data_IF_846489894882
#
_entry.id   IF_846489894882
#
_cell.length_a   1.000
_cell.length_b   1.000
_cell.length_c   1.000
_cell.angle_alpha   90.00
_cell.angle_beta   90.00
_cell.angle_gamma   90.00
#
_symmetry.space_group_name_H-M   'P 1'
#
loop_
_entity.id
_entity.type
_entity.pdbx_description
1 polymer ?
#
# COMPACT_ATOMS: atom_id res chain seq x y z
N UNK A 1 14.05 -1.50 -9.69
CA UNK A 1 12.64 -1.39 -10.02
C UNK A 1 11.98 0.56 -10.52
N UNK A 2 11.41 0.94 -10.92
CA UNK A 2 11.27 2.43 -11.27
C UNK A 2 10.35 2.76 -10.12
N UNK A 3 10.82 4.09 -9.97
CA UNK A 3 10.10 4.79 -8.75
C UNK A 3 9.14 5.44 -9.43
N UNK A 4 8.56 5.19 -10.64
CA UNK A 4 7.24 5.44 -11.29
C UNK A 4 5.74 4.87 -10.92
N UNK A 5 6.04 4.10 -10.16
CA UNK A 5 5.28 3.00 -9.31
C UNK A 5 4.97 3.35 -7.87
N UNK A 6 5.20 4.63 -7.80
CA UNK A 6 5.19 4.40 -5.95
C UNK A 6 3.98 5.71 -6.21
N UNK A 7 3.22 5.69 -5.07
CA UNK A 7 2.11 6.27 -4.29
C UNK A 7 2.76 7.45 -4.21
N UNK A 8 3.50 7.92 -3.74
CA UNK A 8 4.51 9.09 -3.62
C UNK A 8 6.28 9.65 -3.88
N UNK A 9 6.42 10.11 -4.51
CA UNK A 9 7.73 10.71 -4.55
C UNK A 9 8.65 11.48 -4.38
N UNK A 10 9.48 11.42 -3.40
CA UNK A 10 10.85 12.68 -3.73
C UNK A 10 12.23 12.60 -4.35
N UNK A 11 12.16 13.93 -5.34
CA UNK A 11 13.17 13.03 -6.07
C UNK A 11 14.00 15.02 -5.88
N UNK A 12 15.54 14.50 -5.69
CA UNK A 12 16.47 15.42 -5.38
C UNK A 12 16.88 15.82 -3.78
N UNK A 13 15.86 15.61 -2.94
CA UNK A 13 16.18 15.91 -1.82
C UNK A 13 17.52 16.57 -1.29
N UNK A 14 17.46 17.07 0.27
CA UNK A 14 18.92 18.01 0.28
C UNK A 14 19.24 16.86 1.51
N UNK A 15 20.24 16.73 1.66
CA UNK A 15 20.86 15.43 2.71
C UNK A 15 21.47 16.52 4.22
N UNK A 16 20.73 16.42 5.36
CA UNK A 16 20.04 15.74 5.61
C UNK A 16 18.49 15.52 5.31
N UNK A 17 18.00 14.60 5.08
CA UNK A 17 16.24 14.71 4.64
C UNK A 17 15.62 13.55 5.63
N UNK A 18 14.60 14.40 5.85
CA UNK A 18 13.63 13.62 6.77
C UNK A 18 11.92 13.86 6.00
N UNK A 19 11.44 12.88 6.31
CA UNK A 19 9.93 13.21 6.01
C UNK A 19 9.25 12.05 5.93
N UNK A 20 8.06 12.39 6.53
CA UNK A 20 6.85 11.38 6.52
C UNK A 20 6.41 10.03 5.46
N UNK A 21 6.43 8.95 5.84
CA UNK A 21 5.94 7.85 5.10
C UNK A 21 4.06 8.19 4.72
N UNK A 22 3.89 8.39 3.78
CA UNK A 22 2.57 8.59 3.15
C UNK A 22 1.59 7.50 3.69
N UNK A 23 0.77 7.36 4.41
CA UNK A 23 -0.27 6.45 5.19
C UNK A 23 0.61 5.08 6.01
N UNK A 24 1.86 5.42 6.55
CA UNK A 24 2.98 4.62 7.55
C UNK A 24 3.13 3.24 6.31
N UNK A 25 3.82 2.39 6.89
CA UNK A 25 4.07 1.48 6.25
C UNK A 25 3.36 -0.01 6.90
N UNK A 26 3.15 -0.73 5.63
CA UNK A 26 2.27 -1.89 5.64
C UNK A 26 3.21 -3.35 5.39
N UNK A 27 3.05 -4.37 5.47
CA UNK A 27 3.78 -5.85 5.03
C UNK A 27 3.48 -5.72 3.53
N UNK A 28 5.06 -5.88 2.74
CA UNK A 28 4.89 -5.87 1.01
C UNK A 28 4.70 -4.44 0.41
N UNK A 29 4.52 -3.30 1.22
CA UNK A 29 4.84 -2.29 1.07
C UNK A 29 6.47 -2.40 0.76
N UNK A 30 7.21 -1.04 -0.01
CA UNK A 30 8.55 -1.04 -0.78
C UNK A 30 8.41 0.08 -0.58
N UNK A 31 10.26 0.54 0.20
CA UNK A 31 10.80 1.74 -0.09
C UNK A 31 11.77 1.57 -0.96
N UNK A 32 11.91 2.29 -2.61
CA UNK A 32 12.83 2.13 -3.30
C UNK A 32 13.85 3.73 -2.95
N UNK A 33 15.04 3.51 -2.66
CA UNK A 33 16.03 4.87 -2.75
C UNK A 33 17.16 4.42 -3.85
N UNK A 34 17.00 5.86 -4.40
CA UNK A 34 17.98 6.06 -5.74
C UNK A 34 19.07 6.94 -5.57
N UNK A 35 20.13 6.55 -5.44
CA UNK A 35 21.46 7.82 -5.21
C UNK A 35 22.73 7.55 -5.76
N UNK A 36 24.10 8.15 -5.22
CA UNK A 36 25.34 7.94 -5.60
C UNK A 36 25.88 7.79 -4.20
N UNK A 37 27.09 7.31 -3.67
CA UNK A 37 27.46 7.76 -2.88
C UNK A 37 28.59 8.66 -3.46
N UNK A 38 29.22 9.26 -2.35
CA UNK A 38 30.44 10.40 -2.59
C UNK A 38 31.62 9.67 -3.10
N UNK A 39 32.74 10.33 -3.68
CA UNK A 39 34.48 9.41 -3.52
C UNK A 39 34.65 9.22 -2.60
N UNK A 40 34.58 10.39 -1.84
CA UNK A 40 35.08 10.83 -0.15
C UNK A 40 34.07 10.09 1.16
N UNK A 41 33.09 9.23 0.65
CA UNK A 41 32.04 8.91 1.74
C UNK A 41 32.85 8.10 2.98
N UNK A 42 32.82 8.61 4.02
CA UNK A 42 33.17 7.18 5.06
C UNK A 42 31.81 6.59 5.63
N UNK A 43 30.52 6.97 5.47
CA UNK A 43 29.29 6.42 6.09
C UNK A 43 27.78 7.31 5.37
N UNK A 44 26.90 6.68 5.57
CA UNK A 44 25.99 7.13 5.58
C UNK A 44 24.53 6.39 6.18
N UNK A 45 23.15 6.98 6.50
CA UNK A 45 22.29 5.89 7.03
C UNK A 45 20.97 6.36 6.43
N UNK A 46 20.14 5.44 6.27
CA UNK A 46 18.84 5.01 6.02
C UNK A 46 18.17 4.80 7.49
N UNK A 47 17.26 5.54 7.98
CA UNK A 47 16.47 5.17 9.68
C UNK A 47 15.21 5.78 9.19
N UNK A 48 14.21 4.20 9.38
CA UNK A 48 12.82 4.34 9.41
C UNK A 48 12.31 4.31 11.00
N UNK A 49 11.73 5.67 11.32
CA UNK A 49 11.87 6.14 12.87
C UNK A 49 9.97 6.36 12.94
N UNK A 50 9.63 5.80 14.74
CA UNK A 50 8.20 6.33 15.14
C UNK A 50 8.32 8.04 15.19
N UNK A 51 8.31 8.89 14.59
CA UNK A 51 8.13 9.90 14.09
C UNK A 51 9.96 10.63 14.01
N UNK A 52 9.77 12.18 14.12
CA UNK A 52 10.41 13.15 13.92
C UNK A 52 11.10 13.76 14.93
N UNK A 53 10.54 13.74 16.44
CA UNK A 53 11.10 14.05 17.49
C UNK A 53 12.90 14.09 17.91
N UNK A 54 13.51 15.20 17.63
CA UNK A 54 14.95 15.26 17.81
C UNK A 54 15.30 15.15 19.76
N UNK A 55 14.32 15.45 20.71
CA UNK A 55 14.15 15.59 21.94
C UNK A 55 13.11 15.25 22.50
N UNK A 56 12.63 14.19 23.24
CA UNK A 56 13.56 12.72 23.34
C UNK A 56 14.05 12.73 21.73
N UNK A 57 15.14 11.84 21.23
CA UNK A 57 14.87 11.51 19.93
C UNK A 57 13.96 10.23 19.45
N UNK A 58 13.24 10.62 18.47
CA UNK A 58 11.88 9.38 18.18
C UNK A 58 13.01 8.03 18.04
N UNK A 59 11.99 6.72 18.10
CA UNK A 59 12.45 5.75 18.32
C UNK A 59 12.88 5.28 16.72
N UNK A 60 14.01 4.48 16.38
CA UNK A 60 14.87 3.87 15.18
C UNK A 60 14.19 2.65 15.01
N UNK A 61 13.23 2.29 14.49
CA UNK A 61 12.63 0.69 13.56
C UNK A 61 13.64 -0.28 13.11
N UNK A 62 13.94 0.95 12.26
CA UNK A 62 15.46 0.22 11.34
C UNK A 62 16.58 1.45 11.32
N UNK A 63 17.81 1.08 11.73
CA UNK A 63 19.11 1.90 11.22
C UNK A 63 19.57 0.90 10.89
N UNK A 64 20.00 1.98 9.16
CA UNK A 64 20.65 0.72 8.43
C UNK A 64 21.88 1.80 7.75
N UNK A 65 22.92 1.26 8.03
CA UNK A 65 24.55 2.03 7.92
C UNK A 65 25.49 1.37 7.49
N UNK A 66 25.16 1.64 6.18
CA UNK A 66 26.84 1.47 5.19
C UNK A 66 27.91 2.24 6.14
N UNK A 67 29.04 1.72 6.18
CA UNK A 67 30.60 2.13 6.36
C UNK A 67 31.34 1.59 5.79
N UNK A 68 32.33 2.72 5.21
CA UNK A 68 33.40 2.72 4.15
C UNK A 68 34.50 2.64 4.39
N UNK A 69 35.26 3.25 5.54
CA UNK A 69 36.38 3.38 6.12
C UNK A 69 36.61 1.83 7.23
N UNK A 70 38.00 1.57 7.51
CA UNK A 70 38.71 0.65 8.45
C UNK A 70 38.40 -0.60 7.57
N UNK A 71 36.73 -1.43 8.36
CA UNK A 71 36.50 -2.43 7.57
C UNK A 71 35.07 -2.43 7.34
N UNK A 72 34.87 -2.13 6.07
CA UNK A 72 33.64 -1.90 5.45
C UNK A 72 32.04 -2.84 5.56
N UNK A 73 31.29 -2.69 5.97
CA UNK A 73 30.37 -3.29 6.89
C UNK A 73 28.88 -2.27 6.33
N UNK A 74 28.03 -2.96 6.55
CA UNK A 74 26.57 -2.41 6.80
C UNK A 74 26.20 -2.60 8.20
N UNK A 75 25.84 -1.95 9.36
CA UNK A 75 25.59 -2.06 10.26
C UNK A 75 24.30 -1.65 10.78
N UNK A 76 23.17 -2.54 11.24
CA UNK A 76 21.48 -2.76 11.30
C UNK A 76 21.66 -2.64 12.96
N UNK A 77 20.71 -1.72 13.36
CA UNK A 77 19.82 -2.11 14.77
C UNK A 77 18.51 -1.12 14.86
N UNK A 78 18.05 -0.72 16.15
CA UNK A 78 17.27 -0.32 16.41
C UNK A 78 17.76 0.88 18.02
N UNK A 79 16.73 2.08 17.97
CA UNK A 79 16.84 2.55 18.82
C UNK A 79 15.31 2.90 19.68
N UNK A 80 15.10 2.48 21.41
CA UNK A 80 14.20 2.48 21.88
C UNK A 80 14.75 3.28 23.26
N UNK A 81 13.83 4.92 23.16
CA UNK A 81 14.07 5.88 24.28
C UNK A 81 15.20 5.91 24.20
N UNK A 82 16.13 6.34 23.15
CA UNK A 82 17.20 7.02 22.88
C UNK A 82 18.36 6.06 23.35
N UNK A 83 18.40 4.88 23.41
CA UNK A 83 19.33 3.80 23.37
C UNK A 83 18.71 2.34 22.62
N UNK A 84 20.14 2.39 21.66
CA UNK A 84 21.00 1.67 21.11
C UNK A 84 20.75 -0.11 21.12
N UNK A 85 19.90 -0.61 20.99
CA UNK A 85 20.00 -2.38 20.92
C UNK A 85 21.25 -2.61 20.27
N UNK A 86 20.99 -4.35 20.60
CA UNK A 86 22.45 -5.03 19.76
C UNK A 86 22.48 -5.04 18.55
N UNK A 87 23.24 -4.75 18.23
CA UNK A 87 23.85 -4.52 16.49
C UNK A 87 24.23 -5.29 15.67
N UNK A 88 23.71 -5.24 14.48
CA UNK A 88 23.60 -6.59 13.42
C UNK A 88 24.53 -6.27 12.50
N UNK A 89 25.44 -6.76 12.28
CA UNK A 89 26.76 -6.84 11.48
C UNK A 89 27.17 -7.32 10.67
N UNK A 90 26.59 -6.71 8.95
CA UNK A 90 27.34 -8.02 7.73
C UNK A 90 28.40 -6.87 7.14
N UNK A 91 29.49 -7.78 6.82
CA UNK A 91 30.98 -7.55 6.25
C UNK A 91 30.52 -7.48 4.82
N UNK A 92 29.70 -7.68 4.55
CA UNK A 92 29.23 -7.24 2.93
C UNK A 92 28.91 -5.97 3.11
N UNK A 93 29.32 -5.22 1.98
CA UNK A 93 29.24 -3.82 1.68
C UNK A 93 28.54 -3.67 0.01
N UNK A 94 27.42 -3.83 -0.13
CA UNK A 94 26.92 -3.85 -1.84
C UNK A 94 27.32 -2.26 -2.38
N UNK A 95 27.86 -1.26 -1.40
CA UNK A 95 27.79 0.18 -2.31
C UNK A 95 29.18 0.42 -2.69
N UNK A 96 29.72 1.16 -3.50
CA UNK A 96 30.77 1.69 -4.08
C UNK A 96 31.45 2.95 -3.97
N UNK A 97 31.69 3.81 -3.23
CA UNK A 97 32.19 5.63 -3.35
C UNK A 97 32.49 5.85 -5.10
N UNK A 98 31.68 7.07 -5.00
CA UNK A 98 31.66 7.29 -6.35
C UNK A 98 30.58 6.75 -7.40
N UNK A 99 29.89 5.50 -6.83
CA UNK A 99 28.97 4.81 -7.94
C UNK A 99 27.47 5.20 -7.39
N UNK A 100 26.89 4.82 -8.67
CA UNK A 100 24.76 4.94 -8.44
C UNK A 100 24.55 3.97 -7.38
N UNK A 101 23.54 3.79 -6.62
CA UNK A 101 23.18 2.24 -6.21
C UNK A 101 21.25 2.67 -6.22
N UNK A 102 20.94 1.91 -6.19
CA UNK A 102 18.86 1.70 -5.56
C UNK A 102 19.81 0.51 -4.48
N UNK A 103 18.35 0.85 -3.34
CA UNK A 103 18.18 0.43 -2.10
C UNK A 103 17.15 0.56 -2.39
N UNK A 104 16.26 -1.56 -2.07
CA UNK A 104 15.13 -1.76 -1.87
C UNK A 104 14.64 -2.27 -0.24
N UNK A 105 13.58 -1.65 0.26
CA UNK A 105 13.51 -2.10 1.35
C UNK A 105 12.20 -2.31 1.33
N UNK A 106 11.88 -3.66 1.40
CA UNK A 106 10.49 -4.59 1.59
C UNK A 106 10.18 -4.64 2.86
N UNK A 107 8.98 -4.28 3.11
CA UNK A 107 8.39 -4.19 4.59
C UNK A 107 7.36 -5.71 4.61
N UNK A 108 7.80 -6.61 5.45
CA UNK A 108 7.17 -7.99 5.81
C UNK A 108 6.60 -7.65 6.71
N UNK A 109 5.59 -8.60 7.39
CA UNK A 109 4.55 -8.84 8.80
C UNK A 109 5.66 -8.75 9.89
N UNK A 110 6.75 -9.31 9.51
CA UNK A 110 8.26 -10.08 10.80
C UNK A 110 9.13 -9.02 10.45
N UNK A 111 9.97 -8.91 9.28
CA UNK A 111 11.19 -8.38 8.93
C UNK A 111 10.88 -7.58 7.91
N UNK A 112 11.81 -6.69 7.87
CA UNK A 112 12.55 -5.68 6.62
C UNK A 112 13.59 -6.70 5.63
N UNK A 113 13.58 -6.55 4.76
CA UNK A 113 14.05 -6.81 3.86
C UNK A 113 14.91 -6.04 2.75
N UNK A 114 16.04 -6.38 3.19
CA UNK A 114 16.99 -4.86 2.34
C UNK A 114 17.54 -6.07 1.25
N UNK A 115 17.24 -5.13 0.00
CA UNK A 115 18.39 -5.57 -1.13
C UNK A 115 18.93 -3.94 -1.87
N UNK A 116 20.12 -4.53 -2.74
CA UNK A 116 20.61 -3.64 -2.91
C UNK A 116 21.52 -3.76 -3.72
N UNK A 117 20.99 -3.33 -5.58
CA UNK A 117 21.52 -3.12 -6.84
C UNK A 117 21.25 -4.58 -6.98
N UNK A 118 19.78 -4.86 -7.17
CA UNK A 118 19.14 -6.27 -7.57
C UNK A 118 19.31 -7.54 -6.67
N UNK A 119 20.65 -7.34 -5.76
CA UNK A 119 20.55 -8.47 -5.03
C UNK A 119 20.19 -8.02 -3.72
N UNK A 120 19.90 -9.53 -2.96
CA UNK A 120 19.46 -9.42 -1.52
C UNK A 120 20.61 -9.52 -0.78
N UNK A 121 20.70 -8.49 0.43
CA UNK A 121 21.21 -8.08 1.57
C UNK A 121 21.13 -8.89 2.56
N UNK A 122 19.80 -8.40 3.48
CA UNK A 122 19.91 -8.72 4.76
C UNK A 122 17.46 -9.08 4.78
N UNK A 123 17.63 -9.55 5.91
CA UNK A 123 16.64 -9.82 6.86
C UNK A 123 16.66 -9.11 8.13
N UNK A 124 15.89 -8.04 7.98
CA UNK A 124 16.48 -7.45 9.94
C UNK A 124 14.83 -7.68 10.41
N UNK A 125 14.64 -8.56 11.41
CA UNK A 125 13.31 -9.03 12.45
C UNK A 125 12.98 -7.31 13.44
N UNK A 126 12.08 -6.89 13.08
CA UNK A 126 10.60 -5.99 13.49
C UNK A 126 11.39 -6.47 15.18
N UNK A 127 11.78 -4.66 15.63
CA UNK A 127 12.07 -4.83 17.06
C UNK A 127 11.25 -3.51 17.99
N UNK A 128 10.33 -2.74 16.86
CA UNK A 128 9.30 -2.02 16.98
C UNK A 128 8.03 -2.60 16.45
N UNK A 129 7.28 -2.13 17.01
CA UNK A 129 5.61 -2.65 16.08
C UNK A 129 5.95 -1.27 15.26
N UNK A 130 5.43 -2.17 13.59
CA UNK A 130 4.85 -1.95 12.18
C UNK A 130 4.72 -0.58 12.06
N UNK A 131 3.03 -0.64 12.75
CA UNK A 131 2.14 0.31 12.95
C UNK A 131 2.60 1.47 13.47
N UNK A 132 3.74 1.86 13.90
CA UNK A 132 4.49 3.30 14.75
C UNK A 132 5.20 3.59 13.72
N UNK A 133 5.58 2.61 12.84
CA UNK A 133 6.81 3.65 11.69
C UNK A 133 5.67 4.36 10.61
N UNK A 134 6.37 5.63 10.95
CA UNK A 134 5.53 7.03 10.26
C UNK A 134 6.91 7.72 9.39
N UNK A 135 8.32 7.96 9.50
CA UNK A 135 9.21 8.82 9.24
C UNK A 135 10.28 7.93 8.53
N UNK A 136 10.29 8.61 7.28
CA UNK A 136 11.94 8.21 6.65
C UNK A 136 12.86 9.17 6.59
N UNK A 137 14.18 9.17 7.19
CA UNK A 137 15.26 9.42 6.88
C UNK A 137 16.17 9.31 6.53
N UNK A 138 16.90 9.80 5.60
CA UNK A 138 17.93 9.95 5.15
C UNK A 138 19.80 10.87 5.37
N UNK A 139 20.83 10.19 5.90
CA UNK A 139 21.52 11.30 6.52
C UNK A 139 22.75 10.60 6.42
N UNK A 140 24.15 11.31 6.50
CA UNK A 140 25.62 11.48 6.06
C UNK A 140 26.27 11.78 4.68
N UNK A 141 27.15 11.07 4.08
CA UNK A 141 27.67 11.46 3.10
C UNK A 141 26.84 10.46 1.53
N UNK A 142 26.09 10.53 1.41
CA UNK A 142 24.89 10.33 0.47
C UNK A 142 24.84 11.64 -0.89
N UNK A 143 24.32 11.22 -1.92
CA UNK A 143 23.69 11.98 -2.47
C UNK A 143 22.14 11.02 -3.37
N UNK A 144 21.26 11.47 -2.67
CA UNK A 144 20.08 11.17 -2.73
C UNK A 144 18.99 11.61 -4.63
N UNK A 145 18.89 10.82 -4.86
CA UNK A 145 18.49 11.24 -6.77
C UNK A 145 16.41 11.12 -6.50
N UNK A 146 16.17 10.05 -5.80
CA UNK A 146 14.53 9.79 -5.34
C UNK A 146 14.79 8.96 -4.57
N UNK A 147 13.67 9.11 -3.61
CA UNK A 147 13.21 8.31 -2.89
C UNK A 147 11.32 7.84 -3.24
N UNK A 148 10.98 6.41 -3.21
CA UNK A 148 9.93 6.08 -3.78
C UNK A 148 9.25 4.82 -2.95
N UNK A 149 7.91 5.28 -2.48
CA UNK A 149 7.16 4.92 -1.72
C UNK A 149 5.98 3.68 -2.53
N UNK A 150 6.39 2.54 -2.47
CA UNK A 150 5.66 1.55 -3.62
C UNK A 150 4.79 0.73 -2.87
N UNK A 151 3.26 1.01 -2.92
CA UNK A 151 2.76 -0.08 -1.88
C UNK A 151 2.48 -1.32 -2.41
N UNK A 152 1.69 -2.55 -1.10
CA UNK A 152 1.80 -3.73 -2.09
C UNK A 152 0.21 -3.99 -3.24
N UNK A 153 -0.29 -2.65 -2.94
CA UNK A 153 -1.79 -2.77 -3.96
C UNK A 153 -1.76 -1.37 -4.35
N UNK A 154 -2.48 -1.58 -5.99
CA UNK A 154 -2.80 0.10 -6.32
C UNK A 154 -4.05 0.96 -6.00
N UNK A 155 -4.52 0.26 -4.80
CA UNK A 155 -5.31 0.69 -3.49
C UNK A 155 -4.93 0.94 -2.63
N UNK A 156 -5.73 2.44 -2.20
CA UNK A 156 -4.91 2.89 -0.98
C UNK A 156 -5.78 3.49 0.15
N UNK A 157 -6.13 2.88 1.44
CA UNK A 157 -6.77 3.21 2.23
C UNK A 157 -6.66 4.44 2.76
N UNK A 158 -7.52 6.03 2.61
CA UNK A 158 -7.42 7.01 3.13
C UNK A 158 -7.44 7.14 4.40
N UNK A 159 -8.03 6.16 5.25
CA UNK A 159 -7.74 6.06 6.78
C UNK A 159 -6.50 5.06 7.12
N UNK A 160 -5.95 4.77 6.56
CA UNK A 160 -4.68 3.71 6.64
C UNK A 160 -5.16 2.39 6.97
N UNK A 161 -6.04 2.41 7.75
CA UNK A 161 -6.44 0.73 8.16
C UNK A 161 -7.59 0.30 7.06
N UNK A 162 -8.56 -0.85 7.59
CA UNK A 162 -9.26 -1.15 7.13
C UNK A 162 -10.93 -1.57 7.67
N UNK A 163 -11.20 -0.08 8.32
CA UNK A 163 -12.38 0.38 9.24
C UNK A 163 -13.41 0.64 7.89
N UNK A 164 -14.37 0.79 8.53
CA UNK A 164 -15.87 1.19 7.97
C UNK A 164 -16.16 2.38 8.28
N UNK A 165 -16.63 3.16 7.34
CA UNK A 165 -16.82 2.76 5.68
C UNK A 165 -15.29 3.25 5.24
N UNK A 166 -14.78 2.59 4.45
CA UNK A 166 -13.48 2.47 3.78
C UNK A 166 -13.99 3.20 2.51
N UNK A 167 -12.95 4.05 2.33
CA UNK A 167 -11.93 4.56 0.90
C UNK A 167 -10.72 4.56 0.45
N UNK A 168 -10.67 4.28 -0.40
CA UNK A 168 -9.63 3.35 -1.64
C UNK A 168 -8.89 3.97 -2.50
N UNK A 169 -8.32 4.87 -2.54
CA UNK A 169 -7.87 5.35 -3.78
C UNK A 169 -7.24 4.56 -4.71
N UNK A 170 -7.77 4.81 -5.83
CA UNK A 170 -6.88 3.80 -7.17
C UNK A 170 -6.45 4.83 -7.86
N UNK A 171 -4.90 5.34 -7.84
CA UNK A 171 -4.63 6.44 -8.23
C UNK A 171 -4.27 6.70 -9.82
N UNK A 172 -4.09 5.66 -10.40
CA UNK A 172 -4.12 5.62 -12.28
C UNK A 172 -5.82 5.41 -12.26
N UNK A 173 -6.39 5.02 -11.95
CA UNK A 173 -7.87 4.42 -11.93
C UNK A 173 -7.95 3.06 -12.46
N UNK A 174 -9.05 2.81 -13.05
CA UNK A 174 -9.24 0.94 -13.46
C UNK A 174 -8.46 1.17 -14.86
N UNK A 175 -8.25 -0.13 -15.44
CA UNK A 175 -7.63 -0.32 -16.90
C UNK A 175 -8.14 -2.04 -17.26
N UNK A 176 -8.51 -2.32 -18.41
CA UNK A 176 -9.02 -3.72 -18.58
C UNK A 176 -7.93 -4.79 -17.95
N UNK A 177 -8.50 -5.33 -17.77
CA UNK A 177 -7.26 -6.84 -17.31
C UNK A 177 -6.68 -6.74 -15.93
N UNK A 178 -7.43 -5.56 -14.95
CA UNK A 178 -6.93 -5.28 -13.79
C UNK A 178 -8.48 -6.27 -13.04
N UNK A 179 -8.05 -6.79 -11.90
CA UNK A 179 -9.50 -6.79 -10.77
C UNK A 179 -9.06 -6.27 -9.33
N UNK A 180 -9.99 -5.98 -8.50
CA UNK A 180 -10.19 -5.64 -7.30
C UNK A 180 -10.65 -7.12 -6.42
N UNK A 181 -9.89 -7.52 -5.49
CA UNK A 181 -10.20 -8.73 -4.42
C UNK A 181 -10.88 -7.66 -3.08
N UNK A 182 -11.45 -7.70 -2.52
CA UNK A 182 -12.53 -7.47 -1.52
C UNK A 182 -12.65 -8.49 -0.46
N UNK A 183 -12.37 -8.86 0.61
CA UNK A 183 -11.96 -9.91 1.79
C UNK A 183 -12.73 -9.49 2.64
N UNK A 184 -13.73 -10.26 3.70
CA UNK A 184 -14.21 -9.79 4.66
C UNK A 184 -15.30 -10.85 5.30
N UNK A 185 -15.83 -10.60 6.39
CA UNK A 185 -16.98 -11.06 6.92
C UNK A 185 -18.26 -10.20 7.25
N UNK A 186 -19.28 -11.24 6.60
CA UNK A 186 -20.44 -10.53 6.76
C UNK A 186 -20.75 -9.97 8.52
N UNK A 187 -21.52 -9.22 8.93
CA UNK A 187 -21.75 -8.59 10.55
C UNK A 187 -23.17 -10.26 10.24
N UNK A 188 -22.75 -10.12 11.58
CA UNK A 188 -23.86 -11.15 12.37
C UNK A 188 -25.20 -10.91 12.13
N UNK A 189 -25.89 -9.78 12.23
CA UNK A 189 -27.20 -9.00 11.78
C UNK A 189 -27.09 -7.97 10.63
N UNK A 190 -26.94 -8.49 9.84
CA UNK A 190 -26.61 -7.75 8.03
C UNK A 190 -28.09 -7.02 7.87
N UNK A 191 -28.71 -5.69 7.37
CA UNK A 191 -29.39 -5.30 6.84
C UNK A 191 -29.07 -5.44 5.12
N UNK A 192 -27.76 -4.36 4.97
CA UNK A 192 -27.22 -4.70 3.51
C UNK A 192 -25.65 -4.10 3.47
N UNK A 193 -24.40 -4.13 2.72
CA UNK A 193 -23.64 -3.23 2.44
C UNK A 193 -23.80 -2.94 0.99
N UNK A 194 -22.38 -2.05 0.81
CA UNK A 194 -22.25 -1.24 -0.08
C UNK A 194 -20.89 -1.31 -1.20
N UNK A 195 -20.60 -1.68 -2.06
CA UNK A 195 -19.24 -1.83 -2.16
C UNK A 195 -19.52 -0.62 -3.73
N UNK A 196 -18.47 0.44 -3.47
CA UNK A 196 -18.85 1.73 -4.94
C UNK A 196 -17.77 1.52 -5.80
N UNK A 197 -17.42 1.90 -6.94
CA UNK A 197 -16.25 2.42 -7.67
C UNK A 197 -16.72 3.59 -8.44
N UNK A 198 -16.09 4.97 -8.16
CA UNK A 198 -16.32 6.09 -8.18
C UNK A 198 -15.22 7.04 -9.26
N UNK A 199 -15.66 7.88 -9.40
CA UNK A 199 -14.58 9.16 -9.54
C UNK A 199 -15.15 9.94 -8.42
N UNK A 200 -13.36 10.23 -8.05
CA UNK A 200 -13.73 11.28 -6.64
C UNK A 200 -13.74 12.69 -7.03
N UNK A 201 -13.66 12.77 -8.12
CA UNK A 201 -13.34 14.66 -8.66
C UNK A 201 -15.26 14.22 -8.92
N UNK A 202 -16.30 13.92 -8.89
CA UNK A 202 -17.59 14.01 -9.91
C UNK A 202 -18.53 13.19 -8.94
N UNK A 203 -18.18 12.69 -7.90
CA UNK A 203 -18.60 11.87 -7.41
C UNK A 203 -19.66 10.90 -7.85
N UNK A 204 -19.82 10.28 -9.56
CA UNK A 204 -19.85 9.43 -9.98
C UNK A 204 -19.84 8.25 -9.72
N UNK A 205 -20.56 7.33 -9.46
CA UNK A 205 -20.50 5.50 -9.52
C UNK A 205 -20.77 5.44 -10.50
N UNK A 206 -19.60 5.09 -10.95
CA UNK A 206 -19.44 3.95 -12.39
C UNK A 206 -19.95 2.42 -12.54
N UNK A 207 -20.01 1.47 -10.36
CA UNK A 207 -20.59 0.62 -10.37
C UNK A 207 -20.58 0.41 -8.87
N UNK A 208 -21.75 0.81 -8.80
CA UNK A 208 -22.90 0.48 -7.10
C UNK A 208 -23.15 -1.04 -7.11
N UNK A 209 -22.72 -1.49 -5.72
CA UNK A 209 -22.94 -3.02 -5.39
C UNK A 209 -23.35 -3.19 -4.49
N UNK A 210 -24.78 -3.00 -4.52
CA UNK A 210 -25.68 -3.41 -3.01
C UNK A 210 -26.51 -4.54 -2.55
N UNK A 211 -25.62 -5.50 -1.89
CA UNK A 211 -26.05 -7.02 -1.77
C UNK A 211 -27.75 -6.47 -0.31
N UNK A 212 -28.84 -7.02 0.20
CA UNK A 212 -29.59 -6.74 0.54
C UNK A 212 -30.01 -8.34 1.28
N UNK A 213 -29.85 -8.21 2.13
CA UNK A 213 -29.39 -9.81 2.77
C UNK A 213 -31.13 -10.48 3.23
N UNK A 214 -31.99 -9.61 3.80
CA UNK A 214 -32.93 -9.59 4.13
C UNK A 214 -33.69 -10.25 3.08
N UNK A 215 -33.88 -9.64 1.67
CA UNK A 215 -34.41 -10.04 0.41
C UNK A 215 -33.84 -10.73 -0.57
N UNK A 216 -33.09 -11.26 0.09
CA UNK A 216 -31.69 -11.70 -1.14
C UNK A 216 -31.57 -11.25 -2.44
N UNK A 217 -32.03 -10.21 -2.35
CA UNK A 217 -31.36 -9.27 -3.80
C UNK A 217 -29.80 -8.60 -3.76
N UNK A 218 -29.28 -8.60 -5.09
CA UNK A 218 -27.86 -8.26 -5.21
C UNK A 218 -28.53 -6.99 -5.77
N UNK A 219 -28.71 -5.48 -5.75
CA UNK A 219 -28.54 -4.78 -6.90
C UNK A 219 -27.66 -4.30 -7.61
N UNK A 220 -27.41 -4.01 -8.78
CA UNK A 220 -26.21 -2.65 -9.04
C UNK A 220 -27.05 -2.06 -9.87
N UNK A 221 -26.12 -0.79 -9.87
CA UNK A 221 -26.45 0.10 -10.92
C UNK A 221 -25.28 0.85 -10.87
N UNK A 222 -25.20 2.27 -11.80
CA UNK A 222 -24.65 3.32 -11.72
C UNK A 222 -25.17 4.75 -11.13
N UNK A 223 -24.68 5.41 -10.00
CA UNK A 223 -25.06 7.25 -10.14
C UNK A 223 -24.20 8.04 -11.12
N UNK A 224 -24.70 8.56 -12.10
CA UNK A 224 -24.12 9.69 -12.92
C UNK A 224 -25.15 11.04 -13.03
N UNK A 225 -24.69 11.68 -12.98
CA UNK A 225 -25.05 13.72 -13.26
C UNK A 225 -26.25 13.58 -12.25
N UNK A 226 -25.97 13.09 -10.87
CA UNK A 226 -27.12 13.16 -9.96
C UNK A 226 -27.99 12.01 -9.83
N UNK A 227 -28.34 11.42 -10.39
CA UNK A 227 -29.11 10.31 -10.67
C UNK A 227 -28.98 9.25 -10.95
N UNK A 228 -29.82 8.09 -10.26
CA UNK A 228 -29.65 6.40 -10.71
C UNK A 228 -30.17 6.47 -11.49
N UNK A 229 -29.19 5.46 -12.34
CA UNK A 229 -29.94 4.74 -13.57
C UNK A 229 -30.52 3.63 -13.25
N UNK A 230 -30.70 2.44 -14.24
CA UNK A 230 -31.61 1.79 -14.34
C UNK A 230 -31.12 0.52 -13.57
N UNK A 231 -31.62 -0.53 -12.48
CA UNK A 231 -31.29 -1.27 -11.84
C UNK A 231 -30.75 -2.95 -12.39
N UNK A 232 -29.92 -3.40 -12.17
CA UNK A 232 -29.90 -4.69 -12.37
C UNK A 232 -30.03 -5.77 -11.44
N UNK A 233 -30.82 -6.96 -11.05
CA UNK A 233 -31.33 -7.51 -10.34
C UNK A 233 -31.33 -9.30 -10.35
N UNK A 234 -30.85 -9.39 -11.69
CA UNK A 234 -30.75 -10.64 -12.17
C UNK A 234 -29.61 -11.70 -11.56
N UNK A 235 -29.59 -13.02 -10.87
CA UNK A 235 -28.64 -13.08 -10.31
C UNK A 235 -28.95 -14.60 -10.26
N UNK A 236 -28.14 -15.60 -10.32
CA UNK A 236 -28.24 -17.43 -10.34
C UNK A 236 -28.74 -17.82 -8.93
N UNK A 237 -27.67 -17.09 -7.81
CA UNK A 237 -27.80 -17.55 -6.44
C UNK A 237 -27.74 -16.00 -5.50
N UNK A 238 -28.39 -15.96 -4.51
CA UNK A 238 -27.51 -14.77 -3.56
C UNK A 238 -26.22 -15.52 -2.81
N UNK A 239 -25.15 -14.79 -2.86
CA UNK A 239 -24.01 -15.15 -2.43
C UNK A 239 -23.42 -15.51 -0.72
N UNK A 240 -24.31 -14.28 -0.15
CA UNK A 240 -23.82 -13.85 1.11
C UNK A 240 -24.98 -14.71 2.25
N UNK A 241 -24.10 -14.74 3.56
CA UNK A 241 -24.83 -15.38 4.56
C UNK A 241 -24.36 -14.34 5.76
N UNK A 242 -25.26 -14.24 6.61
CA UNK A 242 -25.11 -13.90 7.89
C UNK A 242 -24.03 -14.29 8.33
N UNK A 243 -22.74 -13.52 9.73
CA UNK A 243 -21.70 -13.98 10.04
C UNK A 243 -20.43 -15.01 9.54
N UNK A 244 -20.74 -14.97 7.55
CA UNK A 244 -20.03 -15.60 6.96
C UNK A 244 -18.80 -14.90 5.79
N UNK A 245 -17.87 -15.44 5.85
CA UNK A 245 -16.80 -14.91 5.27
C UNK A 245 -17.11 -15.18 3.62
N UNK A 246 -16.58 -14.04 3.09
CA UNK A 246 -17.01 -13.57 1.18
C UNK A 246 -15.39 -13.05 1.48
N UNK A 247 -15.66 -13.35 -0.35
CA UNK A 247 -14.23 -13.19 -1.51
C UNK A 247 -14.72 -12.38 -2.71
N UNK A 248 -15.08 -11.06 -2.72
CA UNK A 248 -15.37 -10.25 -3.97
C UNK A 248 -14.45 -10.21 -4.78
N UNK A 249 -14.86 -10.90 -6.08
CA UNK A 249 -13.88 -10.48 -7.14
C UNK A 249 -14.32 -9.61 -7.85
N UNK A 250 -13.35 -8.36 -8.05
CA UNK A 250 -14.45 -7.57 -9.36
C UNK A 250 -13.44 -7.46 -10.73
N UNK A 251 -13.47 -7.94 -11.83
CA UNK A 251 -12.45 -8.19 -12.80
C UNK A 251 -13.11 -6.67 -13.92
N UNK A 252 -12.62 -5.76 -14.40
CA UNK A 252 -12.01 -4.38 -15.14
C UNK A 252 -12.03 -5.87 -16.27
N UNK A 253 -12.78 -5.48 -17.37
CA UNK A 253 -12.62 -6.13 -18.94
C UNK A 253 -12.94 -4.61 -19.64
N UNK A 254 -12.60 -4.72 -21.18
CA UNK A 254 -12.81 -3.30 -21.90
C UNK A 254 -14.05 -2.99 -22.05
N UNK A 255 -15.32 -3.87 -22.05
CA UNK A 255 -16.61 -3.41 -22.25
C UNK A 255 -17.25 -3.51 -20.85
N UNK A 256 -17.09 -4.36 -19.41
CA UNK A 256 -18.00 -4.68 -18.57
C UNK A 256 -16.84 -5.01 -17.43
N UNK A 257 -17.29 -4.78 -16.23
CA UNK A 257 -17.41 -5.26 -14.95
C UNK A 257 -17.77 -6.98 -15.16
N UNK A 258 -16.80 -8.36 -14.39
CA UNK A 258 -17.47 -9.34 -14.15
C UNK A 258 -16.69 -9.84 -12.53
N UNK A 259 -18.06 -9.73 -11.98
CA UNK A 259 -18.25 -10.25 -10.71
C UNK A 259 -18.31 -11.96 -10.14
N UNK A 260 -17.43 -11.85 -9.68
CA UNK A 260 -17.35 -13.39 -8.82
C UNK A 260 -17.39 -13.23 -7.20
N UNK A 261 -17.82 -14.58 -6.55
CA UNK A 261 -17.81 -14.21 -4.84
C UNK A 261 -17.76 -15.52 -4.63
N UNK A 262 -16.77 -16.02 -3.63
CA UNK A 262 -16.15 -17.05 -3.36
C UNK A 262 -15.78 -18.09 -4.09
N UNK A 263 -15.38 -17.85 -5.26
CA UNK A 263 -14.39 -18.36 -6.64
C UNK A 263 -15.82 -18.49 -8.07
N UNK A 264 -17.33 -18.73 -7.59
CA UNK A 264 -18.15 -18.63 -8.24
C UNK A 264 -18.86 -17.12 -8.84
N UNK A 265 -18.63 -17.01 -10.50
CA UNK A 265 -19.18 -16.38 -10.87
C UNK A 265 -20.62 -15.89 -11.14
N UNK A 266 -21.07 -14.58 -10.77
CA UNK A 266 -22.34 -14.01 -10.73
C UNK A 266 -23.16 -13.71 -11.69
N UNK A 267 -22.21 -12.82 -12.13
CA UNK A 267 -22.65 -11.69 -13.03
C UNK A 267 -22.03 -10.60 -13.66
N UNK A 268 -22.48 -9.99 -14.99
CA UNK A 268 -21.27 -9.11 -15.92
C UNK A 268 -22.09 -8.24 -15.66
N UNK A 269 -21.50 -6.93 -15.77
CA UNK A 269 -22.30 -5.53 -15.63
C UNK A 269 -21.45 -4.70 -16.43
N UNK A 270 -22.23 -4.26 -17.63
CA UNK A 270 -21.70 -3.26 -18.76
C UNK A 270 -21.22 -1.55 -18.23
N UNK A 271 -20.17 -1.45 -18.85
CA UNK A 271 -19.49 -0.21 -18.87
C UNK A 271 -20.81 0.94 -18.83
N UNK A 272 -20.98 1.71 -17.99
CA UNK A 272 -22.08 2.77 -18.18
C UNK A 272 -21.20 3.91 -18.52
N UNK A 273 -19.59 3.76 -17.71
CA UNK A 273 -18.63 5.20 -17.68
C UNK A 273 -17.60 4.12 -18.69
N UNK A 274 -17.14 5.32 -19.94
CA UNK A 274 -16.18 4.55 -20.79
C UNK A 274 -14.81 4.93 -20.22
N UNK A 275 -14.45 6.05 -19.88
CA UNK A 275 -13.13 6.41 -19.27
C UNK A 275 -13.18 5.47 -17.65
N UNK A 276 -12.41 4.43 -17.89
CA UNK A 276 -11.87 3.33 -16.73
C UNK A 276 -11.03 3.97 -16.19
N UNK A 277 -10.38 5.35 -16.62
CA UNK A 277 -9.20 5.86 -15.93
C UNK A 277 -9.99 6.47 -14.91
N UNK A 278 -10.77 7.22 -15.04
CA UNK A 278 -11.73 8.31 -14.60
C UNK A 278 -12.01 7.45 -13.05
N UNK A 279 -12.19 6.36 -13.39
CA UNK A 279 -12.56 5.57 -11.75
C UNK A 279 -11.60 5.40 -10.85
N UNK A 280 -11.53 6.43 -10.32
CA UNK A 280 -10.38 6.45 -9.04
C UNK A 280 -10.47 6.39 -7.80
N UNK A 281 -11.69 5.85 -6.98
CA UNK A 281 -12.21 5.62 -5.89
C UNK A 281 -12.88 4.24 -5.25
N UNK A 282 -12.25 3.65 -4.33
CA UNK A 282 -13.33 2.47 -3.98
C UNK A 282 -14.18 3.18 -2.68
N UNK A 283 -15.46 2.54 -2.68
CA UNK A 283 -15.95 2.88 -0.95
C UNK A 283 -16.85 1.77 -1.01
N UNK A 284 -16.08 0.90 0.64
CA UNK A 284 -17.25 0.24 0.94
C UNK A 284 -18.06 0.45 2.26
N UNK A 285 -19.39 0.57 2.50
CA UNK A 285 -19.58 0.75 3.93
C UNK A 285 -20.86 0.01 3.84
N UNK A 286 -21.47 -0.49 5.54
CA UNK A 286 -22.65 -1.17 5.60
C UNK A 286 -22.47 -2.17 6.41
N UNK A 287 -23.27 -3.27 6.23
CA UNK A 287 -22.94 -4.47 7.80
C UNK A 287 -21.89 -5.52 7.55
N UNK A 288 -20.71 -5.20 7.52
CA UNK A 288 -19.33 -6.16 7.16
C UNK A 288 -17.90 -5.44 7.90
N UNK A 289 -17.19 -6.83 8.63
CA UNK A 289 -16.28 -6.45 8.95
C UNK A 289 -14.94 -6.51 7.29
N UNK A 290 -13.77 -5.97 7.17
CA UNK A 290 -12.95 -6.15 6.07
C UNK A 290 -12.00 -6.77 6.60
N UNK A 291 -11.19 -7.28 5.79
CA UNK A 291 -9.95 -8.31 5.98
C UNK A 291 -8.76 -7.99 5.02
N UNK A 292 -9.08 -8.04 4.07
CA UNK A 292 -8.03 -7.58 3.00
C UNK A 292 -8.51 -7.11 1.69
N UNK A 293 -8.64 -5.66 1.18
CA UNK A 293 -9.02 -4.70 0.10
C UNK A 293 -7.50 -5.31 -1.21
N UNK A 294 -7.64 -5.74 -2.19
CA UNK A 294 -6.49 -5.68 -2.96
C UNK A 294 -7.14 -5.16 -4.48
N UNK A 295 -6.45 -4.65 -5.50
CA UNK A 295 -6.07 -4.34 -6.96
C UNK A 295 -4.65 -4.57 -7.72
N UNK A 296 -5.03 -5.08 -8.38
CA UNK A 296 -3.67 -6.48 -8.72
C UNK A 296 -3.70 -5.78 -10.41
#
# INVERSE_FOLDING_TARGET
MSVANAKHTVLNPVIPYTGPIPGGLHPGEIIIIQGTVPPDADRFQIDLSSGCSTKPRSDVALHFSPRFKGSPRVVCNSLLQESWGQEETLHQLPYKCGAPFETIVLVRRDVFKVAVNGTHLLSYKHRIPLNRVDTFSISGKVRVHAVGYIPTSAIYSESGDLSIPYKGSLLKGLSPGQHITIKGQVSVYPHSFTVNLCNSRTENIALHLNPRMKSGVFIRNSYLSETWGQEERELPFFPFSSGEYFEILILCQPHQFKLAVNGSHLFEFRHRVQDLSSIDQLEIMGDLDLTDVKLW
#
